data_IF_461641385828
#
_entry.id   IF_461641385828
#
_cell.length_a   1.000
_cell.length_b   1.000
_cell.length_c   1.000
_cell.angle_alpha   90.00
_cell.angle_beta   90.00
_cell.angle_gamma   90.00
#
_symmetry.space_group_name_H-M   'P 1'
#
loop_
_entity.id
_entity.type
_entity.pdbx_description
1 polymer ?
#
# COMPACT_ATOMS: atom_id res chain seq x y z
N UNK A 1 -17.83 -4.76 -14.00
CA UNK A 1 -16.57 -4.29 -13.99
C UNK A 1 -15.84 -5.02 -13.37
N UNK A 2 -14.34 -4.83 -13.58
CA UNK A 2 -13.12 -5.64 -13.04
C UNK A 2 -12.23 -4.72 -12.50
N UNK A 3 -11.02 -5.40 -11.82
CA UNK A 3 -10.22 -5.04 -11.20
C UNK A 3 -8.66 -5.24 -11.81
N UNK A 4 -7.87 -4.17 -11.66
CA UNK A 4 -6.28 -4.55 -11.75
C UNK A 4 -5.67 -3.94 -11.03
N UNK A 5 -4.94 -4.68 -9.63
CA UNK A 5 -3.68 -4.03 -9.05
C UNK A 5 -2.69 -4.01 -9.64
N UNK A 6 -1.86 -3.14 -9.90
CA UNK A 6 -0.63 -2.78 -10.42
C UNK A 6 0.67 -3.36 -9.64
N UNK A 7 1.21 -4.67 -9.30
CA UNK A 7 1.75 -4.51 -8.33
C UNK A 7 3.36 -5.28 -8.73
N UNK A 8 4.01 -5.20 -10.03
CA UNK A 8 5.34 -5.52 -10.09
C UNK A 8 5.97 -4.89 -10.43
N UNK A 9 6.25 -4.15 -9.19
CA UNK A 9 7.38 -3.03 -8.53
C UNK A 9 8.15 -3.73 -7.70
N UNK A 10 9.74 -3.84 -7.79
CA UNK A 10 10.61 -4.11 -7.18
C UNK A 10 10.44 -3.42 -5.37
N UNK A 11 10.00 -2.62 -5.51
CA UNK A 11 9.67 -1.80 -3.53
C UNK A 11 10.97 -1.32 -2.99
N UNK A 12 12.11 -0.74 -4.23
CA UNK A 12 13.60 -1.17 -3.28
C UNK A 12 13.47 0.21 -2.77
N UNK A 13 12.48 1.18 -2.43
CA UNK A 13 12.75 1.92 -1.41
C UNK A 13 12.48 1.74 0.03
N UNK A 14 11.82 0.69 -0.06
CA UNK A 14 11.09 0.29 1.34
C UNK A 14 12.31 -1.18 1.61
N UNK A 15 13.60 -1.60 0.36
CA UNK A 15 14.42 -2.14 1.14
C UNK A 15 15.56 -2.11 2.92
N UNK A 16 15.40 -2.30 3.50
CA UNK A 16 15.93 -3.69 3.87
C UNK A 16 14.35 -4.69 3.33
N UNK A 17 13.78 -4.67 3.91
CA UNK A 17 12.08 -5.26 3.93
C UNK A 17 11.54 -5.48 3.28
N UNK A 18 12.16 -5.50 1.98
CA UNK A 18 11.15 -5.74 0.53
C UNK A 18 12.12 -6.64 -0.56
N UNK A 19 13.66 -7.24 0.44
CA UNK A 19 14.37 -7.98 -0.07
C UNK A 19 13.87 -9.30 -0.42
N UNK A 20 13.24 -9.62 0.40
CA UNK A 20 12.59 -11.21 0.66
C UNK A 20 11.36 -11.11 0.49
N UNK A 21 10.70 -10.25 0.83
CA UNK A 21 9.45 -10.10 0.73
C UNK A 21 8.61 -8.92 -0.17
N UNK A 22 8.37 -9.39 -1.22
CA UNK A 22 7.75 -8.32 -2.27
C UNK A 22 6.49 -7.80 -1.50
N UNK A 23 6.45 -6.36 -2.02
CA UNK A 23 5.89 -4.93 -1.63
C UNK A 23 3.75 -5.43 -1.12
N UNK A 24 3.63 -6.05 -2.03
CA UNK A 24 1.95 -6.05 -2.17
C UNK A 24 1.74 -7.45 -0.70
N UNK A 25 2.79 -7.92 -0.41
CA UNK A 25 2.65 -8.70 0.92
C UNK A 25 3.54 -8.52 2.40
N UNK A 26 3.86 -7.11 1.98
CA UNK A 26 4.66 -6.77 3.56
C UNK A 26 3.66 -6.69 4.42
N UNK A 27 3.67 -7.14 5.66
CA UNK A 27 3.00 -6.79 6.37
C UNK A 27 2.28 -5.73 6.87
N UNK A 28 1.01 -5.16 6.98
CA UNK A 28 0.26 -4.37 7.24
C UNK A 28 -0.38 -4.03 8.80
N UNK A 29 -0.58 -3.91 9.87
CA UNK A 29 -0.98 -4.36 10.88
C UNK A 29 -1.24 -5.88 11.05
N UNK A 30 -0.05 -6.52 10.56
CA UNK A 30 0.03 -8.01 11.04
C UNK A 30 -0.88 -8.51 9.43
N UNK A 31 -1.20 -8.30 8.73
CA UNK A 31 -1.92 -9.00 7.28
C UNK A 31 -1.26 -8.61 6.13
N UNK A 32 -1.03 -9.18 4.81
CA UNK A 32 -0.52 -8.76 3.52
C UNK A 32 -1.08 -7.37 3.21
N UNK A 33 -0.45 -6.23 2.76
CA UNK A 33 -0.85 -4.99 2.52
C UNK A 33 -1.92 -4.96 1.33
N UNK A 34 -1.75 -6.33 0.09
CA UNK A 34 -2.92 -5.92 -0.59
C UNK A 34 -3.89 -6.57 -0.23
N UNK A 35 -4.68 -7.19 1.03
CA UNK A 35 -5.65 -7.34 1.63
C UNK A 35 -6.44 -6.17 1.74
N UNK A 36 -5.77 -4.91 1.86
CA UNK A 36 -6.38 -3.48 2.06
C UNK A 36 -7.00 -3.25 0.72
N UNK A 37 -6.61 -3.52 -0.59
CA UNK A 37 -7.09 -3.19 -1.88
C UNK A 37 -8.07 -3.87 -2.12
N UNK A 38 -7.80 -5.27 -1.86
CA UNK A 38 -9.02 -6.39 -2.12
C UNK A 38 -10.11 -6.16 -1.54
N UNK A 39 -10.13 -5.92 -0.25
CA UNK A 39 -11.13 -5.29 0.56
C UNK A 39 -12.09 -4.49 0.18
N UNK A 40 -11.10 -3.37 -0.35
CA UNK A 40 -11.42 -1.62 -0.68
C UNK A 40 -12.47 -2.25 -1.63
N UNK A 41 -11.67 -2.99 -2.93
CA UNK A 41 -12.67 -3.66 -4.41
C UNK A 41 -13.78 -3.98 -3.84
N UNK A 42 -13.40 -5.52 -3.45
CA UNK A 42 -14.76 -6.01 -2.66
C UNK A 42 -16.10 -4.93 -2.08
N UNK A 43 -15.71 -3.97 -1.34
CA UNK A 43 -16.85 -3.26 -0.64
C UNK A 43 -17.56 -2.92 -1.59
N UNK A 44 -16.91 -2.28 -2.75
CA UNK A 44 -17.70 -1.77 -3.83
C UNK A 44 -18.29 -3.05 -4.87
N UNK A 45 -17.85 -3.94 -4.55
CA UNK A 45 -18.98 -5.05 -5.38
C UNK A 45 -17.82 -5.46 -6.25
N UNK A 46 -16.78 -5.45 -6.84
CA UNK A 46 -15.62 -6.01 -7.53
C UNK A 46 -14.97 -6.93 -7.07
N UNK A 47 -15.38 -8.05 -7.72
CA UNK A 47 -14.98 -9.26 -7.23
C UNK A 47 -13.76 -9.97 -7.96
N UNK A 48 -13.59 -10.01 -9.56
CA UNK A 48 -12.94 -10.12 -10.33
C UNK A 48 -11.90 -9.41 -10.45
N UNK A 49 -10.69 -9.74 -9.77
CA UNK A 49 -9.57 -9.13 -9.52
C UNK A 49 -8.49 -9.71 -10.27
N UNK A 50 -7.30 -8.74 -10.73
CA UNK A 50 -6.25 -9.11 -11.75
C UNK A 50 -5.14 -8.17 -11.11
N UNK A 51 -3.75 -9.01 -10.97
CA UNK A 51 -2.95 -8.56 -10.12
C UNK A 51 -1.46 -8.59 -11.54
N UNK A 52 -1.17 -7.87 -11.80
CA UNK A 52 0.25 -7.37 -12.90
C UNK A 52 1.25 -7.89 -11.74
N UNK A 53 1.84 -8.67 -12.27
CA UNK A 53 3.18 -9.22 -11.49
C UNK A 53 4.57 -9.13 -12.31
N UNK A 54 5.72 -8.35 -11.54
CA UNK A 54 6.66 -8.74 -12.45
C UNK A 54 8.21 -9.94 -11.34
N UNK A 55 7.80 -9.00 -10.40
CA UNK A 55 8.79 -9.45 -8.85
C UNK A 55 8.46 -10.52 -8.08
N UNK A 56 8.90 -11.97 -7.93
CA UNK A 56 8.51 -12.54 -6.66
C UNK A 56 7.51 -13.38 -6.83
N UNK A 57 6.56 -13.21 -8.25
CA UNK A 57 5.02 -13.72 -8.22
C UNK A 57 4.43 -14.81 -7.50
N UNK A 58 5.62 -15.92 -7.20
CA UNK A 58 5.09 -17.07 -6.41
C UNK A 58 4.89 -16.53 -5.09
N UNK A 59 5.39 -15.90 -4.83
CA UNK A 59 5.71 -15.38 -3.26
C UNK A 59 4.05 -14.72 -2.94
N UNK A 60 3.44 -13.96 -3.66
CA UNK A 60 2.50 -13.43 -3.97
C UNK A 60 1.11 -14.27 -4.10
N UNK A 61 1.20 -15.00 -4.74
CA UNK A 61 0.22 -16.09 -5.30
C UNK A 61 0.21 -16.91 -4.20
N UNK A 62 1.48 -17.41 -3.56
CA UNK A 62 1.08 -18.27 -2.26
C UNK A 62 0.69 -17.60 -0.77
N UNK A 63 0.80 -16.07 -0.75
CA UNK A 63 0.43 -15.69 0.46
C UNK A 63 -1.15 -14.92 0.16
N UNK A 64 -1.85 -15.08 -1.12
CA UNK A 64 -2.85 -14.05 -1.40
C UNK A 64 -4.23 -15.31 -1.93
N UNK A 65 -3.28 -16.55 -2.32
CA UNK A 65 -4.35 -17.33 -2.88
C UNK A 65 -5.02 -17.34 -4.21
N UNK A 66 -6.06 -17.76 -4.43
CA UNK A 66 -7.50 -17.43 -4.99
C UNK A 66 -8.41 -16.53 -4.84
N UNK A 67 -7.96 -15.89 -3.66
CA UNK A 67 -8.80 -14.92 -3.44
C UNK A 67 -10.79 -15.71 -2.55
N UNK A 68 -10.37 -16.67 -2.66
CA UNK A 68 -11.61 -16.90 -1.77
C UNK A 68 -11.50 -17.06 -0.44
N UNK A 69 -10.81 -16.74 0.13
CA UNK A 69 -10.51 -16.32 1.33
C UNK A 69 -10.61 -15.09 1.56
N UNK A 70 -10.89 -13.73 1.12
CA UNK A 70 -11.40 -12.61 1.02
C UNK A 70 -12.82 -12.33 0.30
N UNK A 71 -13.21 -13.25 -0.48
CA UNK A 71 -14.64 -13.11 -0.73
C UNK A 71 -14.10 -12.75 -2.45
N UNK A 72 -13.36 -13.02 -3.40
CA UNK A 72 -12.80 -12.46 -4.30
C UNK A 72 -12.59 -13.44 -4.98
N UNK A 73 -12.60 -13.13 -6.58
CA UNK A 73 -11.59 -14.07 -7.34
C UNK A 73 -10.55 -13.32 -7.86
N UNK A 74 -8.90 -14.05 -7.60
CA UNK A 74 -7.90 -13.55 -7.87
C UNK A 74 -7.53 -14.06 -8.92
N UNK A 75 -6.75 -13.14 -9.90
CA UNK A 75 -6.06 -13.99 -11.08
C UNK A 75 -5.10 -13.22 -11.22
N UNK A 76 -3.69 -14.11 -11.64
CA UNK A 76 -2.47 -13.11 -11.29
C UNK A 76 -1.45 -13.27 -12.77
N UNK A 77 -0.91 -12.20 -13.89
CA UNK A 77 -0.89 -12.49 -14.59
C UNK A 77 0.79 -11.71 -14.71
N UNK A 78 1.98 -12.61 -14.96
CA UNK A 78 3.02 -11.75 -14.92
C UNK A 78 3.20 -11.52 -16.27
N UNK A 79 3.76 -9.95 -15.98
CA UNK A 79 4.59 -9.39 -17.14
C UNK A 79 6.26 -10.33 -17.47
N UNK A 80 6.64 -10.04 -19.03
CA UNK A 80 6.93 -10.59 -19.74
C UNK A 80 8.53 -9.75 -19.62
N UNK A 81 8.75 -8.66 -18.89
CA UNK A 81 9.14 -7.39 -18.58
C UNK A 81 8.63 -6.50 -17.66
N UNK A 82 9.45 -5.46 -17.54
CA UNK A 82 8.82 -4.30 -16.55
C UNK A 82 8.24 -3.63 -17.96
N UNK A 83 6.63 -3.35 -18.00
CA UNK A 83 5.65 -2.57 -19.05
C UNK A 83 5.35 -1.26 -18.63
N UNK A 84 5.98 -0.51 -17.32
CA UNK A 84 4.89 0.58 -17.05
C UNK A 84 3.90 0.20 -16.82
N UNK A 85 2.67 1.22 -16.30
CA UNK A 85 1.90 0.93 -15.61
C UNK A 85 0.56 1.05 -16.34
N UNK A 86 1.01 1.61 -17.88
CA UNK A 86 0.08 1.65 -18.99
C UNK A 86 0.42 0.42 -19.75
N UNK A 87 1.68 0.06 -19.75
CA UNK A 87 1.57 -1.24 -20.78
C UNK A 87 1.59 -2.70 -20.13
N UNK A 88 1.14 -2.60 -18.56
CA UNK A 88 1.21 -3.42 -17.67
C UNK A 88 -0.89 -3.51 -17.67
N UNK A 89 -0.80 -2.47 -17.45
CA UNK A 89 -2.34 -2.64 -17.76
C UNK A 89 -2.78 -3.09 -19.17
N UNK A 90 -2.64 -2.97 -20.40
CA UNK A 90 -2.76 -3.13 -21.73
C UNK A 90 -2.58 -4.92 -21.94
N UNK A 91 -1.63 -5.44 -21.39
CA UNK A 91 -1.16 -6.63 -20.89
C UNK A 91 -2.09 -7.48 -20.59
N UNK A 92 -2.39 -6.69 -19.20
CA UNK A 92 -2.88 -7.64 -17.97
C UNK A 92 -5.13 -7.84 -18.53
N UNK A 93 -4.92 -6.93 -19.22
CA UNK A 93 -6.52 -6.80 -19.18
C UNK A 93 -6.64 -6.92 -21.01
N UNK A 94 -5.95 -7.35 -21.71
CA UNK A 94 -6.11 -7.67 -22.86
C UNK A 94 -7.49 -8.57 -23.27
N UNK A 95 -8.78 -7.92 -23.92
CA UNK A 95 -9.83 -8.25 -24.47
C UNK A 95 -10.96 -7.83 -23.63
N UNK A 96 -10.81 -7.34 -22.31
CA UNK A 96 -12.09 -6.63 -21.60
C UNK A 96 -12.41 -5.82 -22.59
N UNK A 97 -13.89 -6.38 -22.65
CA UNK A 97 -14.76 -5.36 -22.82
C UNK A 97 -15.39 -4.58 -21.60
N UNK A 98 -15.54 -4.37 -20.52
CA UNK A 98 -15.68 -3.87 -19.55
C UNK A 98 -14.75 -2.95 -19.00
N UNK A 99 -15.51 -1.80 -18.09
CA UNK A 99 -14.46 -0.83 -17.61
C UNK A 99 -13.92 -1.35 -16.68
N UNK A 100 -12.36 -0.77 -16.41
CA UNK A 100 -11.90 -1.50 -15.58
C UNK A 100 -11.19 -0.31 -14.22
N UNK A 101 -11.90 -0.74 -12.49
CA UNK A 101 -10.70 0.02 -11.82
C UNK A 101 -9.57 -0.35 -11.94
N UNK A 102 -8.25 0.33 -11.99
CA UNK A 102 -6.91 0.02 -11.63
C UNK A 102 -6.41 0.49 -10.19
N UNK A 103 -5.77 0.48 -9.54
CA UNK A 103 -4.90 0.41 -8.26
C UNK A 103 -3.77 0.45 -8.26
N UNK A 104 -2.91 1.73 -8.11
CA UNK A 104 -1.62 1.10 -7.87
C UNK A 104 -1.20 0.45 -6.64
N UNK A 105 -0.45 -0.54 -6.50
CA UNK A 105 0.01 -1.31 -5.70
C UNK A 105 0.73 -0.98 -4.35
N UNK A 106 0.68 0.41 -4.26
CA UNK A 106 1.40 0.87 -2.71
C UNK A 106 0.19 2.08 -2.06
N UNK A 107 -0.81 2.30 -2.77
CA UNK A 107 -1.72 3.43 -2.08
C UNK A 107 -2.90 2.19 -1.35
N UNK A 108 -2.64 2.94 -0.06
CA UNK A 108 -3.58 3.21 0.98
C UNK A 108 -4.48 3.88 1.35
N UNK A 109 -5.25 3.66 1.44
CA UNK A 109 -6.61 4.41 0.99
C UNK A 109 -7.96 3.69 2.00
N UNK A 110 -8.88 4.82 2.48
CA UNK A 110 -10.60 4.10 2.86
C UNK A 110 -11.41 5.27 2.17
N UNK A 111 -11.02 5.57 0.64
CA UNK A 111 -12.13 5.55 -0.10
C UNK A 111 -13.26 4.96 -0.47
N UNK A 112 -14.18 5.31 -0.29
CA UNK A 112 -15.41 4.69 -1.41
C UNK A 112 -15.16 4.10 -2.91
N UNK A 113 -14.91 3.54 -3.56
CA UNK A 113 -14.47 3.40 -4.64
C UNK A 113 -15.93 3.12 -5.41
N UNK A 114 -17.68 3.01 -4.90
CA UNK A 114 -18.61 2.83 -5.30
C UNK A 114 -18.47 4.55 -6.02
N UNK A 115 -18.17 5.68 -4.70
CA UNK A 115 -18.06 6.69 -5.31
C UNK A 115 -17.96 7.25 -6.42
N UNK A 116 -16.32 7.21 -6.55
CA UNK A 116 -15.76 6.78 -7.90
C UNK A 116 -16.66 6.18 -9.25
N UNK A 117 -16.96 5.29 -8.83
CA UNK A 117 -17.76 5.03 -9.96
C UNK A 117 -19.21 5.38 -10.17
N UNK A 118 -20.22 5.69 -9.72
CA UNK A 118 -20.92 6.42 -9.30
C UNK A 118 -20.45 8.15 -10.21
N UNK A 119 -19.72 8.64 -10.10
CA UNK A 119 -18.63 9.76 -10.50
C UNK A 119 -18.14 9.39 -11.93
N UNK A 120 -17.76 8.56 -12.67
CA UNK A 120 -17.95 8.06 -13.52
C UNK A 120 -18.33 8.37 -14.39
N UNK A 121 -19.59 7.38 -14.45
CA UNK A 121 -21.23 7.24 -15.22
C UNK A 121 -21.27 8.56 -15.14
N UNK A 122 -21.71 9.19 -14.35
CA UNK A 122 -22.27 10.93 -14.39
C UNK A 122 -21.63 11.30 -15.31
N UNK A 123 -20.44 11.29 -15.69
CA UNK A 123 -19.74 12.28 -16.53
C UNK A 123 -19.63 11.91 -17.88
N UNK A 124 -19.65 10.42 -17.93
CA UNK A 124 -19.47 9.23 -19.15
C UNK A 124 -18.05 9.68 -19.70
N UNK A 125 -17.50 8.94 -18.19
CA UNK A 125 -16.14 9.61 -18.68
C UNK A 125 -15.39 8.35 -19.03
N UNK A 126 -14.25 8.41 -20.32
CA UNK A 126 -13.17 7.94 -20.53
C UNK A 126 -12.57 7.32 -19.43
N UNK A 127 -12.12 8.57 -18.74
CA UNK A 127 -11.19 8.01 -17.65
C UNK A 127 -11.45 8.79 -16.37
N UNK A 128 -11.60 8.70 -15.66
CA UNK A 128 -11.76 8.98 -14.28
C UNK A 128 -10.24 8.70 -13.18
N UNK A 129 -9.67 9.57 -12.56
CA UNK A 129 -9.02 9.99 -11.93
C UNK A 129 -9.09 10.28 -10.53
N UNK A 130 -8.65 9.49 -9.46
CA UNK A 130 -9.04 9.86 -7.96
C UNK A 130 -7.47 10.93 -7.93
N UNK A 131 -8.03 11.82 -6.81
CA UNK A 131 -7.52 13.16 -6.90
C UNK A 131 -7.36 13.14 -5.05
N UNK A 132 -6.50 13.84 -4.33
CA UNK A 132 -6.11 14.06 -2.96
C UNK A 132 -5.63 15.15 -3.35
N UNK A 133 -5.85 16.34 -2.16
CA UNK A 133 -5.09 17.74 -1.73
C UNK A 133 -3.84 17.39 -0.96
N UNK A 134 -2.70 17.47 -0.98
CA UNK A 134 -1.72 17.25 -0.49
C UNK A 134 -0.73 18.71 -0.29
N UNK A 135 0.07 19.22 1.16
CA UNK A 135 0.85 19.92 1.22
C UNK A 135 1.74 20.59 0.06
N UNK A 136 2.20 19.16 0.26
CA UNK A 136 3.69 19.39 -1.19
C UNK A 136 3.57 18.80 -1.89
N UNK A 137 3.22 18.60 -3.49
CA UNK A 137 2.83 18.22 -4.00
C UNK A 137 4.16 17.45 -5.40
N UNK A 138 5.03 18.20 -4.68
CA UNK A 138 6.60 18.16 -6.24
C UNK A 138 6.78 16.60 -6.02
N UNK A 139 6.24 15.62 -5.68
CA UNK A 139 6.63 14.43 -5.67
C UNK A 139 5.78 13.51 -6.18
N UNK A 140 4.36 13.93 -6.43
CA UNK A 140 3.97 13.28 -7.25
C UNK A 140 3.21 13.82 -8.80
N UNK A 141 2.55 13.12 -9.43
CA UNK A 141 2.08 13.56 -10.89
C UNK A 141 0.56 14.91 -9.81
N UNK A 142 0.48 15.97 -10.78
CA UNK A 142 -0.48 17.11 -10.47
C UNK A 142 -1.22 17.35 -11.81
N UNK A 143 -2.52 17.18 -11.39
CA UNK A 143 -3.87 17.84 -11.97
C UNK A 143 -4.39 19.10 -12.09
N UNK A 144 -4.24 19.61 -12.78
CA UNK A 144 -5.44 20.59 -12.87
C UNK A 144 -6.50 20.51 -13.77
N UNK A 145 -7.78 21.14 -13.00
CA UNK A 145 -9.11 20.85 -13.33
C UNK A 145 -9.88 22.19 -13.63
N UNK A 146 -10.53 22.06 -14.15
CA UNK A 146 -11.84 23.26 -14.55
C UNK A 146 -13.04 23.00 -13.50
N UNK A 147 -14.32 23.64 -13.82
CA UNK A 147 -15.12 23.86 -12.55
C UNK A 147 -16.29 22.96 -12.54
N UNK A 148 -15.79 22.03 -13.66
CA UNK A 148 -16.77 20.62 -13.71
C UNK A 148 -15.70 19.34 -13.92
N UNK A 149 -14.79 19.58 -12.91
CA UNK A 149 -14.17 18.61 -12.78
C UNK A 149 -13.05 18.05 -13.80
N UNK A 150 -13.35 18.40 -15.35
CA UNK A 150 -12.55 17.82 -16.61
C UNK A 150 -11.01 18.09 -15.72
N UNK A 151 -10.23 17.08 -16.58
CA UNK A 151 -8.62 17.69 -16.22
C UNK A 151 -8.38 18.34 -17.28
N UNK A 152 -7.68 19.59 -17.42
CA UNK A 152 -7.26 20.20 -18.27
C UNK A 152 -5.84 19.99 -18.38
N UNK A 153 -4.78 19.55 -17.69
CA UNK A 153 -3.42 19.31 -17.17
C UNK A 153 -3.19 17.99 -16.51
N UNK A 154 -2.03 17.30 -16.58
CA UNK A 154 -1.76 16.37 -16.11
C UNK A 154 0.34 16.83 -15.92
N UNK A 155 0.91 16.78 -14.96
CA UNK A 155 2.08 17.19 -14.75
C UNK A 155 2.85 16.06 -13.70
N UNK A 156 3.46 14.98 -14.35
CA UNK A 156 4.32 13.72 -13.16
C UNK A 156 5.74 14.63 -12.56
N UNK A 157 5.49 14.94 -11.31
CA UNK A 157 6.54 15.47 -10.40
C UNK A 157 7.23 16.43 -11.46
N UNK A 158 6.33 17.84 -11.02
CA UNK A 158 7.00 19.07 -11.60
C UNK A 158 7.37 19.34 -10.62
N UNK A 159 8.79 20.47 -11.28
CA UNK A 159 9.84 21.00 -10.76
C UNK A 159 9.55 22.32 -10.57
N UNK A 160 9.48 22.80 -9.06
CA UNK A 160 9.40 24.44 -8.66
C UNK A 160 8.26 24.22 -8.30
N UNK A 161 7.58 25.11 -7.21
CA UNK A 161 6.42 25.65 -6.59
C UNK A 161 4.93 25.43 -7.87
N UNK A 162 4.47 24.40 -7.62
CA UNK A 162 2.94 24.07 -8.46
C UNK A 162 2.24 24.41 -7.80
N UNK A 163 1.32 24.77 -8.34
CA UNK A 163 -0.46 24.79 -8.19
C UNK A 163 -1.28 24.31 -9.22
N UNK A 164 -1.78 23.65 -9.30
CA UNK A 164 -2.89 23.51 -7.83
C UNK A 164 -1.91 21.76 -7.18
N UNK A 165 -2.43 22.23 -5.75
CA UNK A 165 -1.81 21.03 -4.61
C UNK A 165 -2.78 19.54 -4.66
N UNK A 166 -3.65 19.51 -6.29
CA UNK A 166 -4.08 18.36 -6.17
C UNK A 166 -3.44 17.23 -6.84
N UNK A 167 -3.28 15.83 -6.50
CA UNK A 167 -2.00 15.06 -6.93
C UNK A 167 -3.08 13.70 -7.36
N UNK A 168 -2.45 13.01 -8.21
CA UNK A 168 -2.74 11.45 -8.45
C UNK A 168 -2.78 10.58 -7.64
N UNK A 169 -4.16 9.92 -7.22
CA UNK A 169 -4.01 9.42 -5.99
C UNK A 169 -3.77 7.59 -6.11
N UNK A 170 -3.27 7.61 -7.49
CA UNK A 170 -3.20 6.24 -8.06
C UNK A 170 -4.38 4.97 -8.21
N UNK A 171 -5.72 5.90 -8.22
CA UNK A 171 -6.49 4.69 -8.38
C UNK A 171 -7.56 5.78 -9.55
N UNK A 172 -8.07 4.43 -10.57
CA UNK A 172 -8.30 5.25 -11.99
C UNK A 172 -9.26 3.97 -12.01
N UNK A 173 -10.31 4.89 -12.87
CA UNK A 173 -11.76 3.98 -13.84
C UNK A 173 -11.24 4.24 -15.27
N UNK A 174 -10.77 3.20 -15.83
CA UNK A 174 -10.39 3.77 -17.79
C UNK A 174 -11.55 2.34 -18.21
N UNK A 175 -11.91 2.95 -19.63
CA UNK A 175 -13.12 2.48 -20.59
C UNK A 175 -12.60 1.23 -21.39
N UNK A 176 -12.87 0.70 -22.32
CA UNK A 176 -11.83 -0.39 -23.01
C UNK A 176 -11.20 0.53 -23.84
N UNK A 177 -12.08 1.97 -24.64
CA UNK A 177 -10.95 2.52 -25.61
C UNK A 177 -9.90 3.13 -25.18
N UNK A 178 -9.69 2.86 -23.77
CA UNK A 178 -8.04 3.59 -23.40
C UNK A 178 -7.18 2.02 -23.41
N UNK A 179 -8.00 0.83 -23.44
CA UNK A 179 -7.23 0.05 -23.08
C UNK A 179 -6.71 -0.01 -24.72
N UNK A 180 -7.44 0.11 -25.25
CA UNK A 180 -7.21 -0.24 -27.21
C UNK A 180 -6.28 1.22 -27.35
N UNK A 181 -6.41 1.93 -26.91
CA UNK A 181 -5.23 3.25 -27.38
C UNK A 181 -3.96 2.83 -27.00
N UNK A 182 -3.58 2.13 -26.19
CA UNK A 182 -2.55 1.24 -25.52
C UNK A 182 -1.78 0.61 -26.95
N UNK A 183 -0.57 0.77 -27.19
CA UNK A 183 0.47 -0.41 -27.83
C UNK A 183 0.33 -1.67 -27.10
N UNK A 184 0.32 -2.87 -27.92
CA UNK A 184 0.51 -4.18 -27.35
C UNK A 184 2.06 -4.62 -26.86
N UNK A 185 2.44 -4.87 -26.15
CA UNK A 185 3.93 -5.45 -25.68
C UNK A 185 5.09 -4.54 -25.38
N UNK A 186 4.36 -3.23 -25.78
CA UNK A 186 5.39 -1.80 -24.90
C UNK A 186 5.17 -1.73 -23.76
N UNK A 187 6.55 -1.13 -23.32
CA UNK A 187 6.74 -0.34 -22.27
C UNK A 187 6.19 0.95 -22.06
N UNK A 188 4.61 1.25 -21.53
CA UNK A 188 4.22 2.31 -21.53
C UNK A 188 3.80 3.05 -19.95
N UNK A 189 3.79 4.31 -19.54
CA UNK A 189 3.53 4.74 -18.41
C UNK A 189 2.52 5.63 -18.31
N UNK A 190 1.38 5.19 -17.96
CA UNK A 190 0.32 5.79 -17.50
C UNK A 190 0.57 7.72 -17.45
N UNK A 191 1.10 8.05 -16.40
CA UNK A 191 1.74 9.20 -16.44
C UNK A 191 2.44 10.10 -17.34
N UNK A 192 3.12 9.33 -18.17
CA UNK A 192 4.55 9.86 -18.69
C UNK A 192 4.04 10.03 -20.59
N UNK A 193 3.21 8.38 -20.75
CA UNK A 193 2.36 8.49 -22.07
C UNK A 193 0.69 8.40 -22.37
N UNK A 194 0.59 7.81 -21.54
CA UNK A 194 -0.92 7.30 -21.54
C UNK A 194 -1.84 8.42 -21.35
N UNK A 195 -2.07 9.35 -20.15
CA UNK A 195 -2.55 10.65 -19.88
C UNK A 195 -2.24 11.59 -20.94
N UNK A 196 -1.09 12.17 -20.72
CA UNK A 196 -0.87 13.30 -21.24
C UNK A 196 -1.41 13.21 -23.31
N UNK A 197 -1.42 12.07 -23.56
CA UNK A 197 -2.07 11.61 -25.03
C UNK A 197 -3.44 12.01 -25.26
N UNK A 198 -4.16 11.55 -24.11
CA UNK A 198 -5.52 11.26 -23.89
C UNK A 198 -5.97 12.57 -23.75
N UNK A 199 -5.10 13.71 -22.91
CA UNK A 199 -5.55 15.16 -23.01
C UNK A 199 -4.82 15.97 -24.39
N UNK A 200 -4.15 15.47 -25.12
CA UNK A 200 -3.89 16.42 -26.40
C UNK A 200 -5.37 15.69 -27.72
N UNK A 201 -5.78 14.19 -27.36
CA UNK A 201 -7.18 14.22 -27.63
C UNK A 201 -8.26 14.85 -27.47
N UNK A 202 -8.08 15.39 -26.02
CA UNK A 202 -9.56 16.01 -25.51
C UNK A 202 -10.12 14.74 -25.42
N UNK A 203 -9.70 13.85 -25.09
CA UNK A 203 -10.82 12.48 -24.66
C UNK A 203 -11.38 12.70 -22.89
N UNK A 204 -12.36 12.54 -22.68
CA UNK A 204 -13.66 12.52 -21.59
C UNK A 204 -12.84 12.33 -20.46
N UNK A 205 -11.76 13.06 -19.95
CA UNK A 205 -11.03 12.80 -18.60
C UNK A 205 -11.41 13.93 -17.82
N UNK A 206 -11.38 13.27 -16.66
CA UNK A 206 -11.80 13.78 -15.35
C UNK A 206 -11.27 13.25 -14.03
N UNK A 207 -11.51 14.15 -12.69
CA UNK A 207 -11.08 14.00 -11.74
C UNK A 207 -11.72 14.07 -10.92
N UNK A 208 -11.72 13.07 -10.04
CA UNK A 208 -12.69 12.74 -8.73
C UNK A 208 -12.17 13.34 -7.13
N UNK A 209 -11.80 14.19 -7.08
CA UNK A 209 -11.15 14.61 -5.67
C UNK A 209 -11.70 13.83 -4.57
N UNK A 210 -10.71 13.31 -4.08
CA UNK A 210 -10.97 12.83 -2.10
C UNK A 210 -10.82 13.83 -1.22
N UNK A 211 -12.20 14.43 -0.67
CA UNK A 211 -11.94 15.11 0.25
C UNK A 211 -12.43 14.91 2.00
N UNK A 212 -12.50 13.02 1.95
CA UNK A 212 -12.61 13.04 3.65
C UNK A 212 -12.21 11.61 3.32
N UNK A 213 -11.41 11.19 2.78
CA UNK A 213 -10.55 9.75 2.63
C UNK A 213 -9.20 9.67 3.28
N UNK A 214 -8.51 8.71 4.26
CA UNK A 214 -7.51 8.45 4.19
C UNK A 214 -6.55 8.42 3.17
N UNK A 215 -5.27 9.20 3.11
CA UNK A 215 -4.46 8.51 1.93
C UNK A 215 -3.48 8.56 1.89
N UNK A 216 -2.63 7.08 1.95
CA UNK A 216 -1.07 7.12 1.72
C UNK A 216 -0.55 6.39 0.73
N UNK A 217 0.72 6.38 0.06
CA UNK A 217 1.49 5.81 -0.67
C UNK A 217 2.47 5.09 0.57
N UNK A 218 2.64 4.20 0.59
CA UNK A 218 3.97 2.83 1.19
C UNK A 218 4.69 2.93 0.67
N UNK A 219 5.48 3.95 0.02
CA UNK A 219 6.68 3.81 -0.83
C UNK A 219 8.00 3.82 -0.09
N UNK A 220 8.33 4.58 0.89
CA UNK A 220 9.04 4.34 1.77
C UNK A 220 8.88 4.02 3.19
N UNK A 221 10.08 3.69 3.73
CA UNK A 221 10.28 2.94 5.48
C UNK A 221 9.60 3.82 6.10
N UNK A 222 9.90 5.39 5.86
CA UNK A 222 9.15 6.01 6.79
C UNK A 222 7.43 6.41 6.62
N UNK A 223 6.86 6.13 5.25
CA UNK A 223 5.58 6.15 5.04
C UNK A 223 5.02 4.91 5.41
N UNK A 224 5.57 3.52 5.33
CA UNK A 224 5.43 2.59 5.55
C UNK A 224 5.10 2.62 7.59
N UNK A 225 5.91 2.69 8.32
CA UNK A 225 5.77 2.75 9.64
C UNK A 225 4.80 4.45 9.73
N UNK A 226 4.65 5.12 9.09
CA UNK A 226 3.51 5.93 9.47
C UNK A 226 2.51 5.99 9.43
N UNK A 227 2.06 4.46 7.81
CA UNK A 227 1.04 3.95 7.76
C UNK A 227 0.09 2.86 8.82
N UNK A 228 1.47 2.26 9.66
CA UNK A 228 1.14 1.98 10.89
C UNK A 228 0.08 2.40 12.01
N UNK A 229 0.87 3.51 12.44
CA UNK A 229 0.90 4.62 13.31
C UNK A 229 -0.14 4.78 12.99
N UNK A 230 -0.94 5.29 12.22
CA UNK A 230 -2.27 6.39 11.65
C UNK A 230 -3.17 5.00 11.82
N UNK A 231 -2.90 3.62 11.36
CA UNK A 231 -4.02 2.35 12.02
C UNK A 231 -4.46 2.73 13.37
N UNK A 232 -3.36 2.54 14.36
CA UNK A 232 -3.03 2.64 15.53
C UNK A 232 -3.60 4.25 16.64
N UNK A 233 -3.88 4.85 15.49
CA UNK A 233 -4.62 6.30 15.90
C UNK A 233 -5.93 6.27 15.25
N UNK A 234 -6.34 5.64 14.55
CA UNK A 234 -7.64 5.20 14.04
C UNK A 234 -8.20 5.82 13.20
N UNK A 235 -7.23 6.67 12.24
CA UNK A 235 -7.19 7.55 11.39
C UNK A 235 -7.47 6.71 9.90
N UNK A 236 -7.81 5.36 9.94
CA UNK A 236 -7.95 4.58 8.83
C UNK A 236 -9.69 4.29 9.03
N UNK A 237 -10.47 5.28 9.82
CA UNK A 237 -11.70 4.89 10.25
C UNK A 237 -12.52 3.83 9.73
N UNK A 238 -12.35 4.04 8.25
CA UNK A 238 -13.40 3.26 7.09
C UNK A 238 -12.92 1.84 7.13
N UNK A 239 -11.78 1.41 7.70
CA UNK A 239 -10.96 -0.11 7.52
C UNK A 239 -11.55 -0.99 8.82
N UNK A 240 -12.70 -1.23 8.94
CA UNK A 240 -13.20 -1.79 10.06
C UNK A 240 -12.97 -3.50 9.04
N UNK A 241 -11.84 -3.92 8.63
CA UNK A 241 -11.76 -5.02 8.03
C UNK A 241 -12.60 -6.94 8.99
N UNK A 242 -13.49 -6.67 8.69
CA UNK A 242 -14.61 -7.95 9.96
C UNK A 242 -13.62 -8.83 10.58
N UNK A 243 -13.82 -8.18 11.84
CA UNK A 243 -13.33 -9.27 13.19
C UNK A 243 -12.07 -9.42 13.05
N UNK A 244 -11.23 -9.46 12.42
CA UNK A 244 -9.41 -10.40 12.23
C UNK A 244 -8.84 -8.61 13.12
N UNK A 245 -9.01 -8.05 13.90
CA UNK A 245 -8.23 -7.11 14.20
C UNK A 245 -7.42 -7.83 15.24
N UNK A 246 -6.26 -8.24 15.17
CA UNK A 246 -5.56 -8.89 16.42
C UNK A 246 -6.07 -8.56 17.99
N UNK A 247 -6.33 -8.88 18.58
CA UNK A 247 -6.70 -8.85 19.73
C UNK A 247 -5.72 -7.46 20.32
N UNK A 248 -6.02 -6.49 21.11
CA UNK A 248 -5.56 -5.50 21.61
C UNK A 248 -5.67 -6.33 23.10
N UNK A 249 -4.25 -6.61 23.55
CA UNK A 249 -3.93 -7.47 24.77
C UNK A 249 -4.04 -6.42 25.60
N UNK A 250 -4.84 -6.62 26.95
CA UNK A 250 -5.13 -6.35 28.04
C UNK A 250 -3.64 -7.03 29.02
N UNK A 251 -2.23 -6.56 28.42
CA UNK A 251 -1.28 -7.40 28.90
C UNK A 251 -0.52 -6.42 29.79
N UNK A 252 -0.45 -6.48 30.85
CA UNK A 252 0.61 -5.45 31.75
C UNK A 252 1.99 -4.90 31.36
N UNK A 253 2.13 -4.17 30.74
CA UNK A 253 2.94 -3.25 29.87
C UNK A 253 2.90 -2.52 28.49
N UNK A 254 1.50 -3.28 27.84
CA UNK A 254 1.31 -3.02 26.61
C UNK A 254 0.01 -1.85 26.44
N UNK A 255 -0.04 -0.85 25.90
CA UNK A 255 -0.97 -0.08 26.08
C UNK A 255 -1.88 -0.40 24.82
N UNK A 256 -3.32 0.17 25.32
CA UNK A 256 -4.51 0.29 24.74
C UNK A 256 -4.43 0.02 23.30
N UNK A 257 -3.58 0.85 22.37
CA UNK A 257 -3.01 1.37 21.31
C UNK A 257 -2.34 0.27 20.53
N UNK A 258 -1.78 -0.64 21.02
CA UNK A 258 -0.50 -1.49 20.18
C UNK A 258 -1.54 -2.52 19.56
N UNK A 259 -1.30 -3.29 18.56
CA UNK A 259 -1.71 -4.79 18.05
C UNK A 259 -0.76 -5.90 18.19
N UNK A 260 -1.14 -6.89 19.11
CA UNK A 260 -0.23 -7.90 19.55
C UNK A 260 -0.92 -9.09 18.87
N UNK A 261 0.02 -9.50 17.75
CA UNK A 261 0.13 -11.20 17.24
C UNK A 261 -0.05 -12.45 17.58
N UNK A 262 -0.43 -13.15 17.53
CA UNK A 262 -0.86 -14.64 18.09
C UNK A 262 0.46 -15.14 18.63
N UNK A 263 0.46 -15.82 19.26
CA UNK A 263 1.38 -16.61 19.97
C UNK A 263 2.90 -15.87 20.16
N UNK A 264 2.64 -14.90 20.37
CA UNK A 264 3.77 -13.70 21.46
C UNK A 264 4.08 -14.28 22.89
N UNK A 265 4.99 -13.81 23.11
CA UNK A 265 5.42 -14.03 24.41
C UNK A 265 6.21 -13.01 24.99
N UNK A 266 5.47 -12.25 25.71
CA UNK A 266 5.98 -11.27 26.31
C UNK A 266 6.22 -11.00 27.92
N UNK A 267 7.27 -11.16 28.09
CA UNK A 267 7.69 -11.35 29.69
C UNK A 267 8.08 -10.21 30.65
N UNK A 268 8.16 -10.43 31.72
CA UNK A 268 7.70 -9.24 33.22
C UNK A 268 8.88 -8.02 32.51
N UNK A 269 8.17 -6.66 33.13
CA UNK A 269 8.53 -5.83 33.21
C UNK A 269 9.14 -5.24 31.59
N UNK A 270 8.40 -6.10 30.53
CA UNK A 270 7.99 -5.18 29.28
C UNK A 270 7.19 -4.12 29.48
N UNK A 271 7.85 -3.11 28.01
CA UNK A 271 7.22 -1.91 28.09
C UNK A 271 6.66 -1.98 26.52
N UNK A 272 5.42 -1.93 25.83
CA UNK A 272 5.59 -2.17 24.70
C UNK A 272 4.18 -0.52 24.77
N UNK A 273 4.53 0.50 23.53
CA UNK A 273 3.89 1.60 23.20
C UNK A 273 3.53 1.83 22.05
N UNK A 274 2.24 2.02 21.55
CA UNK A 274 1.92 2.50 19.80
C UNK A 274 2.71 1.89 19.03
N UNK A 275 2.50 0.57 19.14
CA UNK A 275 3.34 -0.36 18.26
C UNK A 275 2.82 -1.82 17.55
N UNK A 276 3.36 -2.41 16.73
CA UNK A 276 2.34 -3.52 16.45
C UNK A 276 3.50 -4.40 16.35
N UNK A 277 3.16 -5.64 16.86
CA UNK A 277 3.86 -6.65 17.01
C UNK A 277 3.17 -7.55 16.07
N UNK A 278 4.26 -9.15 15.22
CA UNK A 278 3.96 -10.27 15.03
C UNK A 278 3.89 -10.86 15.36
N UNK A 279 3.11 -12.10 14.43
CA UNK A 279 2.80 -13.32 15.30
C UNK A 279 4.21 -13.80 15.83
N UNK A 280 4.28 -14.69 17.00
CA UNK A 280 4.84 -15.51 17.61
C UNK A 280 6.75 -14.84 17.89
N UNK A 281 6.08 -13.41 17.84
CA UNK A 281 7.27 -12.62 18.39
C UNK A 281 7.66 -12.80 20.24
N UNK A 282 9.03 -12.57 20.78
CA UNK A 282 8.92 -13.24 22.06
C UNK A 282 10.18 -11.92 22.27
N UNK A 283 9.61 -11.01 23.02
CA UNK A 283 10.11 -10.00 23.85
C UNK A 283 10.32 -10.28 25.61
N UNK A 284 11.54 -10.10 25.76
CA UNK A 284 12.33 -10.46 27.05
C UNK A 284 11.89 -9.43 28.15
N UNK A 285 12.43 -9.89 29.60
CA UNK A 285 12.37 -8.78 30.90
C UNK A 285 13.09 -7.66 30.02
N UNK A 286 12.40 -6.48 30.62
CA UNK A 286 12.67 -4.96 30.40
C UNK A 286 13.19 -4.54 29.13
N UNK A 287 12.50 -5.36 28.32
CA UNK A 287 13.01 -4.44 26.56
C UNK A 287 11.28 -3.34 26.53
N UNK A 288 11.96 -2.64 25.67
CA UNK A 288 11.42 -1.21 25.17
C UNK A 288 10.89 -1.45 23.86
N UNK A 289 9.33 -1.45 23.74
CA UNK A 289 9.31 -1.55 22.00
C UNK A 289 8.36 -0.12 21.77
N UNK A 290 8.95 1.08 21.20
CA UNK A 290 7.98 2.49 21.09
C UNK A 290 7.78 2.84 19.69
N UNK A 291 6.27 2.80 19.29
CA UNK A 291 6.17 3.44 17.75
C UNK A 291 6.96 2.71 16.81
N UNK A 292 6.79 0.88 16.83
CA UNK A 292 7.43 0.71 15.98
C UNK A 292 6.59 -0.42 15.56
N UNK A 293 7.48 -1.33 14.62
CA UNK A 293 6.99 -2.52 14.11
C UNK A 293 7.35 -3.47 13.87
N UNK A 294 7.24 -5.07 14.71
CA UNK A 294 8.18 -5.90 14.80
C UNK A 294 7.66 -7.33 14.02
N UNK A 295 8.18 -7.83 12.60
CA UNK A 295 7.25 -8.61 11.79
C UNK A 295 7.59 -9.98 12.77
N UNK A 296 6.95 -10.76 12.11
CA UNK A 296 6.48 -12.69 12.82
C UNK A 296 8.28 -13.21 13.30
N UNK A 297 7.66 -13.41 14.67
CA UNK A 297 9.09 -14.65 14.69
C UNK A 297 10.64 -14.25 15.02
N UNK A 298 10.49 -12.96 15.62
CA UNK A 298 11.19 -12.12 15.73
C UNK A 298 11.55 -12.14 17.41
N UNK A 299 13.16 -12.01 18.09
CA UNK A 299 13.28 -12.20 19.39
C UNK A 299 13.93 -10.88 19.74
N UNK A 300 12.98 -9.70 20.73
CA UNK A 300 13.67 -9.15 21.49
C UNK A 300 14.37 -9.47 22.73
N UNK A 301 15.48 -9.72 22.73
CA UNK A 301 16.29 -9.96 24.41
C UNK A 301 15.81 -8.87 25.46
N UNK A 302 16.25 -9.22 26.31
CA UNK A 302 16.41 -8.31 27.48
C UNK A 302 16.82 -7.12 27.57
N UNK A 303 16.52 -6.03 28.58
CA UNK A 303 16.35 -4.91 27.58
C UNK A 303 16.77 -4.19 26.96
N UNK A 304 16.58 -4.49 25.32
CA UNK A 304 16.20 -4.32 24.77
C UNK A 304 15.88 -2.99 24.12
N UNK A 305 16.28 -1.95 23.39
CA UNK A 305 15.28 -0.58 23.48
C UNK A 305 14.78 -0.24 21.87
N UNK A 306 14.08 -0.24 21.10
CA UNK A 306 13.83 -0.17 19.59
C UNK A 306 12.79 1.00 19.67
N UNK A 307 12.62 2.20 18.66
CA UNK A 307 12.26 2.98 18.78
C UNK A 307 11.87 3.58 17.71
N UNK A 308 10.38 3.94 17.08
CA UNK A 308 10.24 4.82 15.97
C UNK A 308 11.08 3.25 14.78
N UNK A 309 10.77 2.38 14.14
CA UNK A 309 12.21 1.65 13.64
C UNK A 309 11.15 0.87 13.51
N UNK A 310 11.46 -0.04 12.17
CA UNK A 310 10.73 -1.27 11.60
C UNK A 310 11.94 -2.46 11.61
N UNK A 311 11.56 -3.69 12.13
CA UNK A 311 11.99 -4.75 12.37
C UNK A 311 11.42 -6.11 11.67
N UNK A 312 12.43 -6.63 10.70
CA UNK A 312 11.99 -7.41 9.61
C UNK A 312 11.56 -9.01 10.33
N UNK A 313 11.95 -9.94 9.69
CA UNK A 313 11.46 -11.10 10.29
C UNK A 313 12.01 -12.16 10.69
N UNK A 314 11.95 -12.53 11.84
CA UNK A 314 12.62 -13.85 12.71
C UNK A 314 13.85 -13.41 12.58
N UNK A 315 14.05 -11.25 13.34
CA UNK A 315 15.30 -11.14 13.34
C UNK A 315 15.36 -11.83 14.97
N UNK A 316 16.98 -11.26 15.43
CA UNK A 316 17.35 -11.53 16.69
C UNK A 316 17.81 -10.04 17.55
N UNK A 317 17.37 -9.21 17.91
CA UNK A 317 18.16 -8.21 18.78
C UNK A 317 18.50 -8.58 19.62
N UNK A 318 19.48 -8.38 19.92
CA UNK A 318 20.34 -8.78 21.14
C UNK A 318 20.21 -8.07 22.63
N UNK A 319 21.06 -8.74 23.96
CA UNK A 319 20.59 -7.52 25.04
C UNK A 319 21.08 -6.21 24.94
N UNK A 320 20.32 -5.80 25.79
CA UNK A 320 21.18 -4.14 25.99
C UNK A 320 21.31 -3.55 24.68
N UNK A 321 20.19 -3.86 23.72
CA UNK A 321 20.45 -3.13 22.28
C UNK A 321 19.77 -2.04 21.96
N UNK A 322 20.46 -0.86 21.31
CA UNK A 322 19.23 0.36 20.93
C UNK A 322 19.19 0.73 19.62
N UNK A 323 17.87 0.09 19.03
CA UNK A 323 17.64 0.58 18.05
C UNK A 323 16.91 1.64 17.78
N UNK A 324 17.71 3.01 16.85
CA UNK A 324 17.33 3.92 17.12
C UNK A 324 16.17 4.39 15.95
N UNK A 325 15.83 5.57 16.36
CA UNK A 325 14.86 6.04 15.01
C UNK A 325 14.77 5.91 13.84
N UNK A 326 14.24 5.51 12.98
CA UNK A 326 14.25 5.77 11.45
C UNK A 326 15.39 4.10 10.78
N UNK A 327 15.46 3.60 11.80
CA UNK A 327 16.66 2.38 11.63
C UNK A 327 15.34 0.77 10.90
N UNK A 328 15.68 0.59 10.14
CA UNK A 328 14.93 -0.72 9.19
C UNK A 328 15.78 -2.01 9.44
N UNK A 329 15.82 -3.17 9.93
CA UNK A 329 16.16 -4.31 9.90
C UNK A 329 15.91 -5.22 8.86
N UNK A 330 16.37 -5.91 7.94
CA UNK A 330 15.96 -6.85 7.21
C UNK A 330 15.28 -8.43 7.63
N UNK A 331 14.60 -8.76 7.00
CA UNK A 331 14.49 -10.49 7.44
C UNK A 331 16.11 -11.25 7.81
N UNK A 332 15.97 -12.10 9.36
CA UNK A 332 16.82 -12.74 9.71
C UNK A 332 18.05 -11.84 9.98
N UNK A 333 17.78 -10.45 10.45
CA UNK A 333 19.04 -9.73 11.00
C UNK A 333 18.90 -10.24 12.48
N UNK A 334 20.66 -10.60 12.45
CA UNK A 334 21.28 -10.76 13.87
C UNK A 334 21.93 -9.25 14.38
N UNK A 335 21.56 -9.17 15.49
CA UNK A 335 21.98 -7.66 16.07
C UNK A 335 22.32 -8.12 17.15
N UNK A 336 23.90 -8.09 17.80
CA UNK A 336 24.79 -8.78 19.02
C UNK A 336 24.16 -7.74 19.85
N UNK A 337 24.38 -8.48 21.41
CA UNK A 337 24.35 -7.75 22.60
C UNK A 337 25.21 -6.32 22.57
N UNK A 338 24.87 -5.11 23.74
CA UNK A 338 25.07 -3.89 23.23
C UNK A 338 25.22 -3.12 21.95
N UNK A 339 24.82 -3.42 21.00
CA UNK A 339 24.86 -2.89 19.55
C UNK A 339 24.19 -1.88 19.88
N UNK A 340 23.94 -0.55 18.91
CA UNK A 340 23.74 0.53 18.62
C UNK A 340 23.56 0.79 17.32
N UNK A 341 22.03 1.20 16.80
CA UNK A 341 21.83 1.03 15.44
C UNK A 341 20.84 2.43 14.93
#
# INVERSE_FOLDING_TARGET
MKALILAGGQGTRLRPLTTDTPKPIVPLVNRPFAVYQIELLRRAGITDITFSLNYQPEKIEQALGDGREYGVKIRYVCEPSPMGTGGAFRFAMAGSEEPTVVLNGDILTDMRISDLIAFHHANDSAVTMSLVRVPDPSRYGVADLDAEDRVLRFLEKPQGKVTPNTINAGIYILEPSVLESIPANENRSFEYDVFPKLLEQKARFYGYVLDDAYWRDIGTLESYLAAHLDYLAGRLARFDIDGQIPTRAATSGVDAASVIGTNCVIKPGVEIVNSVIGPGVHIEERASVKNSVIWSHTRVASSANVQHSVIGRGCHIGRNTTVRRGSALGDRFHLPDYAVV
#
